data_IF_030178833441
#
_entry.id   IF_030178833441
#
_cell.length_a   1.000
_cell.length_b   1.000
_cell.length_c   1.000
_cell.angle_alpha   90.00
_cell.angle_beta   90.00
_cell.angle_gamma   90.00
#
_symmetry.space_group_name_H-M   'P 1'
#
loop_
_entity.id
_entity.type
_entity.pdbx_description
1 polymer ?
#
# COMPACT_ATOMS: atom_id res chain seq x y z
N UNK A 1 -15.33 -5.82 12.82
CA UNK A 1 -14.61 -7.03 12.02
C UNK A 1 -13.37 -6.77 11.29
N UNK A 2 -12.46 -7.29 11.09
CA UNK A 2 -11.39 -7.42 9.80
C UNK A 2 -11.35 -8.02 8.94
N UNK A 3 -11.49 -7.31 7.63
CA UNK A 3 -11.87 -7.86 6.20
C UNK A 3 -10.29 -7.67 5.46
N UNK A 4 -9.42 -8.41 5.51
CA UNK A 4 -8.05 -8.57 5.37
C UNK A 4 -7.61 -10.12 3.94
N UNK A 5 -6.47 -10.05 4.03
CA UNK A 5 -6.03 -11.25 3.17
C UNK A 5 -6.43 -12.26 3.90
N UNK A 6 -6.80 -12.77 4.87
CA UNK A 6 -7.06 -13.91 5.71
C UNK A 6 -8.64 -14.77 5.48
N UNK A 7 -9.56 -13.60 4.60
CA UNK A 7 -10.65 -13.64 4.61
C UNK A 7 -10.97 -14.66 3.29
N UNK A 8 -11.70 -15.96 3.62
CA UNK A 8 -12.19 -16.76 2.37
C UNK A 8 -12.47 -16.39 0.81
N UNK A 9 -13.07 -15.41 0.59
CA UNK A 9 -13.12 -14.81 -0.45
C UNK A 9 -11.76 -13.84 -1.07
N UNK A 10 -10.93 -13.52 -0.30
CA UNK A 10 -9.68 -12.95 -0.58
C UNK A 10 -8.79 -14.05 -1.00
N UNK A 11 -8.51 -15.36 -0.50
CA UNK A 11 -7.99 -16.60 -0.37
C UNK A 11 -8.47 -17.27 -1.76
N UNK A 12 -9.46 -17.08 -2.14
CA UNK A 12 -10.25 -17.74 -3.32
C UNK A 12 -9.64 -17.35 -4.81
N UNK A 13 -9.65 -15.61 -4.62
CA UNK A 13 -9.54 -14.67 -5.60
C UNK A 13 -7.75 -15.13 -6.28
N UNK A 14 -7.23 -14.83 -4.92
CA UNK A 14 -5.87 -14.67 -4.85
C UNK A 14 -5.23 -16.12 -5.57
N UNK A 15 -6.15 -17.51 -5.33
CA UNK A 15 -5.31 -18.53 -5.92
C UNK A 15 -5.60 -18.43 -7.11
N UNK A 16 -6.91 -17.75 -7.97
CA UNK A 16 -7.21 -17.79 -9.31
C UNK A 16 -5.76 -17.00 -10.43
N UNK A 17 -5.62 -15.77 -9.53
CA UNK A 17 -4.70 -14.59 -10.11
C UNK A 17 -3.17 -15.10 -10.31
N UNK A 18 -2.93 -16.51 -9.91
CA UNK A 18 -1.68 -16.58 -9.92
C UNK A 18 -0.28 -16.08 -9.62
N UNK A 19 -0.50 -15.10 -8.87
CA UNK A 19 0.16 -13.55 -8.33
C UNK A 19 1.16 -14.14 -7.24
N UNK A 20 2.45 -13.47 -7.17
CA UNK A 20 3.02 -14.01 -6.15
C UNK A 20 2.13 -13.05 -4.61
N UNK A 21 2.24 -13.61 -3.86
CA UNK A 21 1.66 -13.01 -2.40
C UNK A 21 2.29 -12.27 -1.42
N UNK A 22 3.22 -11.76 -2.33
CA UNK A 22 4.10 -10.65 -1.70
C UNK A 22 4.58 -9.24 -1.94
N UNK A 23 3.64 -9.12 -2.83
CA UNK A 23 3.25 -7.47 -3.18
C UNK A 23 3.55 -6.45 -2.51
N UNK A 24 3.54 -5.17 -2.63
CA UNK A 24 3.35 -4.15 -2.04
C UNK A 24 1.81 -3.62 -1.38
N UNK A 25 0.62 -4.05 -2.16
CA UNK A 25 -0.88 -4.00 -1.81
C UNK A 25 -0.64 -4.66 -0.48
N UNK A 26 -0.11 -6.46 -0.10
CA UNK A 26 -0.09 -6.66 0.34
C UNK A 26 0.47 -6.81 1.78
N UNK A 27 1.97 -5.93 1.53
CA UNK A 27 2.24 -5.50 2.64
C UNK A 27 1.43 -4.48 3.60
N UNK A 28 1.03 -3.72 2.64
CA UNK A 28 0.37 -2.53 3.04
C UNK A 28 -0.71 -2.78 3.66
N UNK A 29 -1.60 -3.58 3.52
CA UNK A 29 -2.80 -3.89 4.15
C UNK A 29 -2.38 -4.41 5.57
N UNK A 30 -1.11 -5.50 5.63
CA UNK A 30 -0.79 -6.13 6.63
C UNK A 30 -0.63 -5.19 7.58
N UNK A 31 0.91 -3.94 7.34
CA UNK A 31 1.08 -3.05 8.09
C UNK A 31 -0.58 -2.07 9.03
N UNK A 32 -1.64 -2.26 8.04
CA UNK A 32 -2.89 -1.57 8.42
C UNK A 32 -3.26 -2.58 9.99
N UNK A 33 -3.35 -3.89 9.58
CA UNK A 33 -3.81 -4.64 10.39
C UNK A 33 -2.79 -5.00 11.83
N UNK A 34 -1.46 -4.98 11.93
CA UNK A 34 -0.64 -4.59 12.69
C UNK A 34 -0.18 -3.40 13.48
N UNK A 35 -0.19 -2.03 12.66
CA UNK A 35 0.38 -1.18 13.39
C UNK A 35 -0.88 0.03 13.44
N UNK A 36 -1.89 -0.18 12.59
CA UNK A 36 -2.93 1.27 12.66
C UNK A 36 -3.97 0.41 13.05
N UNK A 37 -5.13 -0.78 12.69
CA UNK A 37 -6.08 -0.54 13.78
C UNK A 37 -6.01 -1.18 15.14
N UNK A 38 -4.74 -1.38 15.51
CA UNK A 38 -4.62 -1.61 17.04
C UNK A 38 -4.54 -0.61 17.69
N UNK A 39 -4.42 0.59 17.08
CA UNK A 39 -4.18 2.12 17.90
C UNK A 39 -5.62 2.80 17.61
N UNK A 40 -6.53 2.28 17.03
CA UNK A 40 -7.77 3.14 16.50
C UNK A 40 -8.98 2.29 17.23
N UNK A 41 -9.44 3.08 18.38
CA UNK A 41 -10.86 2.35 19.37
C UNK A 41 -12.05 3.04 18.49
N UNK A 42 -12.55 2.13 17.55
CA UNK A 42 -13.73 2.65 17.14
C UNK A 42 -14.44 1.09 16.96
N UNK A 43 -15.91 1.10 16.84
CA UNK A 43 -16.97 0.06 16.56
C UNK A 43 -17.27 -0.46 15.26
N UNK A 44 -16.23 0.68 14.34
CA UNK A 44 -16.46 -0.13 13.07
C UNK A 44 -15.70 -1.15 12.23
N UNK A 45 -16.31 -1.54 11.08
CA UNK A 45 -15.48 -2.50 10.59
C UNK A 45 -14.33 -2.39 9.74
N UNK A 46 -13.39 -2.96 9.38
CA UNK A 46 -12.12 -2.41 8.90
C UNK A 46 -12.31 -3.64 7.46
N UNK A 47 -11.99 -2.81 6.08
CA UNK A 47 -11.47 -3.23 4.88
C UNK A 47 -10.36 -2.91 4.22
N UNK A 48 -9.74 -3.92 4.74
CA UNK A 48 -8.29 -3.82 4.27
C UNK A 48 -7.69 -3.53 3.03
N UNK A 49 -8.40 -4.56 1.97
CA UNK A 49 -7.72 -5.12 0.63
C UNK A 49 -9.19 -5.14 -0.41
N UNK A 50 -8.91 -5.04 -1.51
CA UNK A 50 -9.79 -4.96 -2.56
C UNK A 50 -10.74 -5.93 -2.49
N UNK A 51 -11.96 -6.26 -2.07
CA UNK A 51 -12.67 -7.21 -2.21
C UNK A 51 -14.52 -7.21 -2.75
N UNK A 52 -14.76 -7.08 -4.25
CA UNK A 52 -15.55 -6.52 -4.69
C UNK A 52 -16.64 -8.45 -4.67
N UNK A 53 -15.70 -9.01 -4.29
CA UNK A 53 -16.37 -10.42 -3.84
C UNK A 53 -17.86 -10.47 -2.45
N UNK A 54 -17.09 -9.31 -1.70
CA UNK A 54 -17.83 -9.29 -0.78
C UNK A 54 -19.19 -8.62 -0.94
N UNK A 55 -19.65 -8.24 -2.37
CA UNK A 55 -20.97 -7.95 -3.16
C UNK A 55 -21.93 -8.73 -3.31
N UNK A 56 -21.30 -10.25 -3.24
CA UNK A 56 -21.93 -10.88 -3.97
C UNK A 56 -22.42 -12.03 -2.37
N UNK A 57 -22.04 -11.89 -1.21
CA UNK A 57 -22.05 -12.54 -0.18
C UNK A 57 -23.21 -11.48 0.85
N UNK A 58 -23.73 -12.42 2.34
CA UNK A 58 -24.29 -11.69 2.94
C UNK A 58 -23.85 -10.59 4.04
N UNK A 59 -22.51 -10.26 3.68
CA UNK A 59 -21.63 -9.66 4.54
C UNK A 59 -22.53 -8.17 4.49
N UNK A 60 -22.65 -7.84 5.41
CA UNK A 60 -22.97 -6.30 5.17
C UNK A 60 -21.40 -5.35 5.65
N UNK A 61 -21.69 -4.32 4.85
CA UNK A 61 -20.04 -3.14 4.97
C UNK A 61 -20.59 -2.18 5.56
N UNK A 62 -22.13 -1.86 5.62
CA UNK A 62 -22.39 -0.77 6.48
C UNK A 62 -21.57 -0.78 7.64
N UNK A 63 -21.32 0.95 8.15
CA UNK A 63 -20.45 1.51 9.49
C UNK A 63 -19.37 0.91 9.01
N UNK A 64 -18.30 0.91 8.39
CA UNK A 64 -16.88 0.41 7.94
C UNK A 64 -15.85 1.29 7.53
N UNK A 65 -14.92 1.09 7.98
CA UNK A 65 -13.67 2.03 7.49
C UNK A 65 -12.51 1.15 6.37
N UNK A 66 -13.31 1.70 4.96
CA UNK A 66 -12.45 1.07 3.95
C UNK A 66 -11.51 1.72 3.34
N UNK A 67 -9.99 0.79 2.58
CA UNK A 67 -8.90 1.60 2.47
C UNK A 67 -8.61 0.99 0.95
N UNK A 68 -8.72 2.20 0.34
CA UNK A 68 -9.36 2.20 -1.42
C UNK A 68 -7.06 2.08 -1.77
N UNK A 69 -6.82 1.19 -1.79
CA UNK A 69 -5.62 0.51 -2.63
C UNK A 69 -5.48 0.54 -4.06
N UNK A 70 -6.90 0.79 -4.56
CA UNK A 70 -6.39 1.04 -6.61
C UNK A 70 -7.09 2.78 -6.90
N UNK A 71 -5.73 3.14 -7.15
CA UNK A 71 -6.25 4.71 -7.01
C UNK A 71 -5.86 5.26 -8.63
N UNK A 72 -5.68 3.97 -9.46
CA UNK A 72 -5.79 4.67 -10.73
C UNK A 72 -7.21 3.64 -11.30
N UNK A 73 -7.99 3.22 -10.63
CA UNK A 73 -9.18 2.98 -11.29
C UNK A 73 -10.11 2.50 -10.43
N UNK A 74 -10.77 4.33 -9.76
CA UNK A 74 -11.81 3.80 -8.65
C UNK A 74 -12.91 3.36 -8.91
N UNK A 75 -13.41 3.19 -10.01
CA UNK A 75 -14.61 2.54 -10.49
C UNK A 75 -14.27 1.05 -10.00
N UNK A 76 -13.33 0.31 -9.56
CA UNK A 76 -12.94 -0.81 -9.01
C UNK A 76 -13.58 -1.20 -8.04
N UNK A 77 -14.20 0.13 -7.33
CA UNK A 77 -14.87 0.50 -6.31
C UNK A 77 -16.33 0.22 -6.17
N UNK A 78 -16.92 0.46 -7.39
CA UNK A 78 -18.37 0.96 -7.66
C UNK A 78 -19.27 0.24 -6.95
N UNK A 79 -18.73 -1.40 -6.29
CA UNK A 79 -19.31 -2.15 -5.76
C UNK A 79 -19.79 -1.98 -4.15
N UNK A 80 -19.12 -0.56 -3.57
CA UNK A 80 -19.36 -0.15 -2.10
C UNK A 80 -20.35 1.25 -2.28
N UNK A 81 -21.20 0.88 -3.59
CA UNK A 81 -22.37 2.30 -3.29
C UNK A 81 -23.82 1.78 -2.98
N UNK A 82 -23.32 0.53 -2.31
CA UNK A 82 -24.82 -0.47 -1.81
C UNK A 82 -24.36 -0.26 -0.61
N UNK A 83 -23.54 0.29 0.32
CA UNK A 83 -23.22 0.04 1.52
C UNK A 83 -23.40 1.70 2.16
N UNK A 84 -23.82 1.78 3.83
CA UNK A 84 -24.12 2.90 4.38
C UNK A 84 -22.65 3.76 5.21
N UNK A 85 -22.75 4.92 5.05
CA UNK A 85 -21.81 5.12 6.02
C UNK A 85 -20.53 4.89 6.34
N UNK A 86 -20.12 4.31 4.91
CA UNK A 86 -18.41 4.34 4.76
C UNK A 86 -17.35 5.32 5.00
N UNK A 87 -16.37 5.02 5.44
CA UNK A 87 -15.00 6.11 5.54
C UNK A 87 -14.46 5.17 4.58
N UNK A 88 -13.76 6.13 3.48
CA UNK A 88 -12.79 5.71 2.47
C UNK A 88 -11.39 6.38 2.96
N UNK A 89 -10.26 5.59 3.52
CA UNK A 89 -9.02 6.14 3.38
C UNK A 89 -8.47 6.13 2.03
N UNK A 90 -7.53 7.05 1.62
CA UNK A 90 -7.10 7.08 0.48
C UNK A 90 -6.01 7.63 0.40
N UNK A 91 -4.85 6.59 -0.69
CA UNK A 91 -3.28 7.31 -0.32
C UNK A 91 -3.23 8.61 -1.60
N UNK A 92 -4.00 8.68 -1.99
CA UNK A 92 -4.07 10.00 -3.00
C UNK A 92 -5.01 10.68 -2.92
N UNK A 93 -4.62 12.23 -2.98
CA UNK A 93 -5.83 13.52 -2.98
C UNK A 93 -6.91 12.88 -4.21
N UNK A 94 -6.22 13.03 -5.30
CA UNK A 94 -7.30 12.69 -6.52
C UNK A 94 -8.14 11.52 -6.13
N UNK A 95 -8.09 10.65 -5.58
CA UNK A 95 -8.85 9.51 -5.14
C UNK A 95 -9.78 9.55 -4.29
N UNK A 96 -9.87 10.98 -3.53
CA UNK A 96 -10.65 11.19 -2.58
C UNK A 96 -12.04 11.65 -3.13
N UNK A 97 -11.97 12.69 -4.28
CA UNK A 97 -12.73 13.76 -5.49
C UNK A 97 -13.46 12.54 -6.26
N UNK A 98 -12.60 11.09 -6.47
CA UNK A 98 -13.32 10.36 -7.36
C UNK A 98 -14.28 8.90 -6.21
N UNK A 99 -14.62 8.78 -5.18
CA UNK A 99 -15.02 8.16 -4.13
C UNK A 99 -15.74 8.58 -3.20
N UNK A 100 -15.83 9.96 -3.14
CA UNK A 100 -16.84 11.11 -1.96
C UNK A 100 -18.09 10.37 -2.67
N UNK A 101 -18.67 9.95 -3.51
CA UNK A 101 -20.15 9.33 -3.83
C UNK A 101 -20.25 7.84 -3.16
N UNK A 102 -19.09 7.53 -2.82
CA UNK A 102 -19.26 6.27 -1.70
C UNK A 102 -19.47 6.10 -0.59
N UNK A 103 -18.93 7.14 0.05
CA UNK A 103 -18.40 7.59 1.80
C UNK A 103 -18.15 8.79 2.05
N UNK A 104 -17.36 9.11 2.69
CA UNK A 104 -17.15 10.31 3.52
C UNK A 104 -15.30 9.74 3.29
N UNK A 105 -14.90 10.50 2.61
CA UNK A 105 -13.23 10.20 2.33
C UNK A 105 -12.52 10.59 3.33
N UNK A 106 -10.87 10.17 3.32
CA UNK A 106 -10.00 10.89 4.44
C UNK A 106 -8.99 10.70 3.93
N UNK A 107 -8.02 11.32 3.74
CA UNK A 107 -6.55 11.29 2.78
C UNK A 107 -5.97 10.81 3.97
N UNK A 108 -5.14 9.98 3.60
CA UNK A 108 -4.17 9.29 4.75
C UNK A 108 -2.65 8.60 3.78
N UNK A 109 -1.51 9.61 3.96
CA UNK A 109 -0.50 8.85 2.79
C UNK A 109 0.08 7.39 3.28
N UNK A 110 0.56 6.90 2.17
CA UNK A 110 1.13 5.49 2.47
C UNK A 110 1.82 5.62 2.79
N UNK A 111 1.78 4.50 3.87
CA UNK A 111 3.09 4.45 5.53
C UNK A 111 3.86 3.07 5.20
N UNK A 112 4.39 2.71 6.26
CA UNK A 112 5.53 1.53 6.40
C UNK A 112 6.11 1.78 7.41
N UNK A 113 6.22 -0.01 7.79
CA UNK A 113 6.81 0.55 9.23
C UNK A 113 8.68 0.70 9.15
N UNK A 114 8.75 1.91 9.38
CA UNK A 114 9.79 2.55 8.83
C UNK A 114 11.55 1.66 10.07
N UNK A 115 10.80 1.50 11.47
CA UNK A 115 12.14 0.91 12.27
C UNK A 115 12.01 -0.55 11.93
N UNK A 116 10.81 -1.57 11.15
CA UNK A 116 11.63 -2.51 10.62
C UNK A 116 12.02 -2.89 9.38
N UNK A 117 11.92 -1.44 8.89
CA UNK A 117 12.53 -1.46 7.19
C UNK A 117 14.79 -1.23 7.31
N UNK A 118 14.18 -0.04 8.82
CA UNK A 118 16.13 0.38 9.01
C UNK A 118 16.72 -0.61 9.16
N UNK A 119 16.59 -1.57 9.90
CA UNK A 119 17.19 -2.97 10.37
C UNK A 119 18.20 -3.53 9.33
N UNK A 120 17.12 -3.44 7.89
CA UNK A 120 18.15 -3.90 6.70
C UNK A 120 19.06 -2.86 5.93
N UNK A 121 19.14 -1.59 6.11
CA UNK A 121 20.07 -0.58 5.88
C UNK A 121 21.37 -1.13 6.23
N UNK A 122 22.37 -0.59 4.98
CA UNK A 122 23.36 -1.02 5.13
C UNK A 122 24.55 0.51 5.21
N UNK A 123 25.78 0.42 5.76
CA UNK A 123 26.46 1.55 5.69
C UNK A 123 27.50 1.72 4.42
N UNK A 124 27.74 0.53 3.78
CA UNK A 124 28.24 0.53 2.63
C UNK A 124 27.43 0.03 1.34
N UNK A 125 27.73 0.31 0.12
CA UNK A 125 26.72 -0.38 -0.82
C UNK A 125 28.00 -0.65 -1.73
N UNK A 126 27.81 -1.90 -2.14
CA UNK A 126 28.44 -2.67 -3.09
C UNK A 126 28.15 -3.14 -4.69
N UNK A 127 26.60 -2.46 -4.92
CA UNK A 127 26.05 -2.94 -5.92
C UNK A 127 25.70 -1.52 -6.56
N UNK A 128 25.47 -0.96 -8.06
CA UNK A 128 25.61 0.01 -8.36
C UNK A 128 23.83 0.37 -8.50
N UNK A 129 23.20 -0.29 -9.75
CA UNK A 129 21.92 -0.23 -9.87
C UNK A 129 20.90 -1.35 -10.06
N UNK A 130 19.97 -0.90 -9.39
CA UNK A 130 18.93 -1.94 -9.73
C UNK A 130 17.46 -1.63 -10.06
N UNK A 131 16.37 -2.67 -10.61
CA UNK A 131 15.01 -2.62 -10.69
C UNK A 131 14.46 -3.62 -9.62
N UNK A 132 13.26 -3.07 -8.75
CA UNK A 132 12.64 -3.69 -7.95
C UNK A 132 11.14 -3.10 -8.18
N UNK A 133 10.32 -4.16 -8.22
CA UNK A 133 9.44 -3.84 -8.83
C UNK A 133 8.50 -5.48 -9.42
N UNK A 134 7.66 -5.32 -9.98
CA UNK A 134 7.12 -6.39 -10.94
C UNK A 134 7.74 -7.03 -12.29
N UNK A 135 7.94 -7.92 -12.48
CA UNK A 135 8.78 -7.96 -13.99
C UNK A 135 8.13 -7.64 -15.25
N UNK A 136 6.57 -7.93 -15.10
CA UNK A 136 5.84 -6.86 -16.25
C UNK A 136 5.58 -5.46 -16.04
N UNK A 137 6.63 -4.54 -15.69
CA UNK A 137 6.69 -3.50 -15.12
C UNK A 137 8.08 -3.15 -15.52
N UNK A 138 9.04 -4.01 -16.02
CA UNK A 138 10.53 -3.17 -16.16
C UNK A 138 9.88 -2.69 -17.77
N UNK A 139 10.67 -1.95 -18.46
CA UNK A 139 10.45 -1.21 -19.62
C UNK A 139 11.66 -0.31 -19.80
N UNK A 140 11.58 0.64 -20.81
CA UNK A 140 12.51 1.15 -21.52
C UNK A 140 13.43 1.91 -20.56
N UNK A 141 13.10 2.82 -19.42
CA UNK A 141 13.39 3.42 -18.50
C UNK A 141 14.47 2.90 -17.52
N UNK A 142 14.30 1.53 -17.53
CA UNK A 142 14.93 0.86 -16.78
C UNK A 142 16.61 0.83 -17.59
N UNK A 143 17.83 0.77 -17.02
CA UNK A 143 18.41 0.11 -17.76
C UNK A 143 19.23 -1.27 -17.95
N UNK A 144 19.22 -1.32 -19.06
CA UNK A 144 19.61 -3.25 -19.40
C UNK A 144 20.60 -3.82 -18.62
N UNK A 145 21.61 -2.97 -18.02
CA UNK A 145 22.46 -3.67 -17.24
C UNK A 145 22.35 -3.32 -15.58
N UNK A 146 20.85 -2.91 -15.37
CA UNK A 146 20.61 -3.33 -14.05
C UNK A 146 19.59 -4.70 -13.44
N UNK A 147 19.94 -4.72 -11.99
CA UNK A 147 20.11 -6.14 -11.72
C UNK A 147 18.92 -6.17 -11.34
N UNK A 148 17.63 -7.13 -11.82
CA UNK A 148 16.69 -7.67 -11.70
C UNK A 148 15.95 -8.20 -9.97
N UNK A 149 15.64 -7.22 -9.47
CA UNK A 149 15.05 -7.72 -8.23
C UNK A 149 13.67 -7.94 -8.05
N UNK A 150 13.08 -8.93 -8.68
CA UNK A 150 11.95 -9.27 -8.90
C UNK A 150 11.35 -10.40 -7.90
N UNK A 151 10.30 -11.06 -7.98
CA UNK A 151 9.72 -12.48 -7.61
C UNK A 151 10.16 -12.68 -5.72
N UNK A 152 11.37 -12.19 -5.29
CA UNK A 152 11.77 -12.17 -3.97
C UNK A 152 10.44 -12.07 -3.09
N UNK A 153 11.02 -12.96 -1.74
CA UNK A 153 10.05 -12.74 -0.46
C UNK A 153 10.26 -11.35 0.01
N UNK A 154 9.64 -10.22 0.69
CA UNK A 154 10.05 -9.30 1.11
C UNK A 154 11.31 -9.13 1.92
N UNK A 155 11.74 -9.75 2.89
CA UNK A 155 12.65 -9.76 3.62
C UNK A 155 14.14 -9.72 2.77
N UNK A 156 13.64 -10.84 1.95
CA UNK A 156 15.23 -10.90 1.05
C UNK A 156 15.08 -9.65 0.06
N UNK A 157 14.39 -9.14 -0.38
CA UNK A 157 13.96 -7.63 -1.38
C UNK A 157 14.77 -6.45 -0.56
N UNK A 158 14.26 -6.58 0.71
CA UNK A 158 15.06 -5.51 1.48
C UNK A 158 16.45 -6.17 1.35
N UNK A 159 16.68 -7.11 2.15
CA UNK A 159 18.37 -7.77 2.38
C UNK A 159 19.38 -7.29 0.65
N UNK A 160 18.37 -7.73 -0.14
CA UNK A 160 19.22 -7.04 -1.56
C UNK A 160 18.99 -5.60 -2.15
N UNK A 161 18.11 -5.07 -1.80
CA UNK A 161 18.14 -3.62 -2.05
C UNK A 161 18.82 -2.68 -1.57
N UNK A 162 19.20 -3.14 0.02
CA UNK A 162 19.53 -2.48 1.02
C UNK A 162 21.01 -2.46 0.36
N UNK A 163 22.03 -3.45 -0.37
CA UNK A 163 23.39 -3.53 -1.40
C UNK A 163 23.58 -2.25 -2.19
N UNK A 164 22.50 -1.60 -3.12
CA UNK A 164 22.81 -1.03 -3.97
C UNK A 164 22.30 0.80 -3.84
N UNK A 165 23.24 1.79 -4.72
CA UNK A 165 22.94 2.77 -4.57
C UNK A 165 22.00 3.59 -5.13
N UNK A 166 21.23 3.06 -6.50
CA UNK A 166 20.06 3.33 -6.77
C UNK A 166 19.55 2.33 -7.26
N UNK A 167 17.66 2.82 -6.72
CA UNK A 167 17.09 1.84 -6.96
C UNK A 167 15.74 1.98 -8.61
N UNK A 168 15.51 1.72 -9.27
CA UNK A 168 14.48 1.85 -9.86
C UNK A 168 12.85 1.17 -8.77
N UNK A 169 11.90 1.77 -8.73
CA UNK A 169 10.71 1.59 -8.17
C UNK A 169 9.78 2.83 -8.20
N UNK A 170 8.88 1.95 -7.66
CA UNK A 170 7.53 3.22 -7.44
C UNK A 170 6.79 2.89 -6.55
N UNK A 171 5.88 3.46 -5.94
CA UNK A 171 4.83 3.43 -4.56
C UNK A 171 5.79 2.79 -3.64
N UNK A 172 5.26 1.91 -2.98
CA UNK A 172 5.83 1.22 -1.70
C UNK A 172 7.12 0.66 -1.70
N UNK A 173 7.64 -0.22 -2.78
CA UNK A 173 8.97 -0.30 -2.77
C UNK A 173 9.46 0.57 -2.80
N UNK A 174 9.65 1.44 -3.37
CA UNK A 174 10.88 3.00 -3.54
C UNK A 174 10.68 3.93 -2.67
N UNK A 175 9.57 3.90 -1.68
CA UNK A 175 9.92 4.44 -0.48
C UNK A 175 10.75 3.54 1.02
N UNK A 176 10.62 2.40 0.57
CA UNK A 176 11.38 1.13 1.50
C UNK A 176 12.86 1.49 0.78
N UNK A 177 12.92 1.31 -0.15
CA UNK A 177 14.37 2.12 -1.20
C UNK A 177 14.98 3.41 -0.41
N UNK A 178 13.99 4.17 0.09
CA UNK A 178 14.45 5.63 0.60
C UNK A 178 14.87 5.45 1.54
N UNK A 179 14.30 4.84 2.79
CA UNK A 179 14.63 4.45 3.84
C UNK A 179 15.56 3.51 3.84
N UNK A 180 16.13 2.72 2.69
CA UNK A 180 17.79 1.77 2.94
C UNK A 180 18.98 2.74 2.38
N UNK A 181 18.35 4.20 2.08
CA UNK A 181 19.49 4.84 1.49
C UNK A 181 19.56 4.78 0.18
N UNK A 182 19.10 4.13 -0.23
CA UNK A 182 19.12 4.24 -1.80
C UNK A 182 18.80 5.57 -2.66
N UNK A 183 19.07 6.09 -3.65
CA UNK A 183 18.66 7.28 -4.54
C UNK A 183 17.49 6.35 -5.42
N UNK A 184 16.29 6.93 -5.89
CA UNK A 184 15.37 6.66 -6.51
C UNK A 184 15.23 7.26 -7.34
N UNK A 185 15.01 6.16 -8.78
CA UNK A 185 14.89 6.78 -9.79
C UNK A 185 13.31 5.79 -10.74
N UNK A 186 12.40 6.76 -10.83
CA UNK A 186 10.84 6.42 -11.30
C UNK A 186 10.78 5.61 -12.58
N UNK A 187 10.12 4.26 -13.09
CA UNK A 187 10.31 3.55 -13.99
C UNK A 187 9.34 4.37 -14.69
N UNK A 188 8.24 4.62 -13.82
CA UNK A 188 7.06 5.03 -14.16
C UNK A 188 6.54 6.64 -14.24
N UNK A 189 5.99 7.32 -15.11
CA UNK A 189 5.91 8.81 -14.53
C UNK A 189 4.48 9.54 -14.39
N UNK A 190 3.58 8.53 -13.42
CA UNK A 190 2.28 8.98 -13.33
C UNK A 190 2.47 8.62 -11.79
N UNK A 191 4.21 8.70 -11.27
CA UNK A 191 4.33 8.62 -9.99
C UNK A 191 5.13 10.22 -9.78
N UNK A 192 4.69 11.10 -9.10
CA UNK A 192 5.52 12.12 -8.50
C UNK A 192 6.88 12.07 -8.56
N UNK A 193 7.94 12.97 -8.43
CA UNK A 193 9.00 12.73 -8.08
C UNK A 193 9.36 12.32 -7.01
N UNK A 194 10.18 11.31 -6.84
CA UNK A 194 10.35 10.60 -5.51
C UNK A 194 11.41 11.89 -4.24
N UNK A 195 11.78 13.36 -4.31
CA UNK A 195 11.83 14.00 -3.86
C UNK A 195 10.81 14.57 -3.06
N UNK A 196 9.15 14.33 -3.67
CA UNK A 196 8.31 14.87 -2.49
C UNK A 196 7.83 13.85 -2.25
N UNK A 197 8.45 12.83 -1.84
CA UNK A 197 7.60 11.58 -1.42
C UNK A 197 8.10 11.70 -0.17
N UNK A 198 6.99 12.36 0.89
CA UNK A 198 7.39 11.94 2.46
C UNK A 198 7.54 10.67 2.90
N UNK A 199 7.92 10.11 3.80
CA UNK A 199 8.59 8.75 4.13
C UNK A 199 7.54 8.95 5.78
N UNK A 200 6.64 8.32 5.50
CA UNK A 200 5.13 8.47 6.51
C UNK A 200 5.29 6.32 7.37
N UNK A 201 6.33 6.90 8.79
CA UNK A 201 5.74 5.96 9.46
C UNK A 201 4.41 5.37 9.70
N UNK A 202 4.00 4.22 10.36
CA UNK A 202 2.75 3.52 10.24
C UNK A 202 2.05 4.01 12.17
N UNK A 203 3.05 4.07 12.69
CA UNK A 203 2.34 4.80 13.77
C UNK A 203 2.19 6.10 13.78
N UNK A 204 2.41 7.12 13.08
CA UNK A 204 2.43 8.16 12.78
C UNK A 204 0.98 8.28 11.69
N UNK A 205 1.08 7.87 10.64
CA UNK A 205 -0.13 7.23 10.16
C UNK A 205 -1.55 6.99 10.78
N UNK A 206 -0.66 6.29 11.84
CA UNK A 206 -2.33 5.94 12.68
C UNK A 206 -3.03 6.65 13.63
N UNK A 207 -1.98 7.97 14.56
CA UNK A 207 -2.57 9.35 14.87
C UNK A 207 -3.29 10.21 13.94
N UNK A 208 -2.62 10.48 12.77
CA UNK A 208 -3.07 11.25 11.27
C UNK A 208 -4.51 10.76 11.21
N UNK A 209 -4.83 9.17 11.16
CA UNK A 209 -6.17 8.70 11.09
C UNK A 209 -7.30 8.93 12.28
N UNK A 210 -6.50 8.68 13.23
CA UNK A 210 -7.23 8.48 14.80
C UNK A 210 -7.68 10.51 14.59
N UNK A 211 -7.19 10.97 14.29
CA UNK A 211 -7.77 12.61 14.52
C UNK A 211 -8.68 12.73 13.09
N UNK A 212 -8.31 12.45 12.16
CA UNK A 212 -9.55 12.15 11.27
C UNK A 212 -10.71 11.87 11.61
N UNK A 213 -10.89 10.49 12.00
CA UNK A 213 -11.70 10.21 12.72
C UNK A 213 -12.47 10.68 13.39
N UNK A 214 -12.22 11.50 14.83
CA UNK A 214 -12.17 12.56 15.59
C UNK A 214 -12.49 13.61 15.00
N UNK A 215 -12.56 14.34 14.00
CA UNK A 215 -13.13 15.16 13.65
C UNK A 215 -14.44 15.09 12.85
N UNK A 216 -14.57 13.76 11.86
CA UNK A 216 -15.46 13.49 11.51
C UNK A 216 -16.95 12.83 12.23
N UNK A 217 -16.59 12.70 13.80
CA UNK A 217 -17.66 12.29 15.27
C UNK A 217 -16.93 10.70 15.38
N UNK A 218 -15.72 10.21 14.68
CA UNK A 218 -15.81 8.59 15.37
C UNK A 218 -14.77 8.48 15.95
#
# INVERSE_FOLDING_TARGET
MIYNHEHPCYKKRRRTAGNNKYNGAYYYSKDICEHIIPYIGTDRNWVTVNLPELAKTDVNLDHSIVFIHNNLQPNSYQWLRKYKDLILVCGVPSTMEKVQFFGTPIYLPLSVNVKQIEKYKRKVKDKLVAFAGRENKINNRVPSYADKLTGLPRYRLLQEMSRYYEIYAVGRTAIEAKILGCEIKVYDDRFPDPKFWRVLDCYDASKILLNKLKEIGE
#
